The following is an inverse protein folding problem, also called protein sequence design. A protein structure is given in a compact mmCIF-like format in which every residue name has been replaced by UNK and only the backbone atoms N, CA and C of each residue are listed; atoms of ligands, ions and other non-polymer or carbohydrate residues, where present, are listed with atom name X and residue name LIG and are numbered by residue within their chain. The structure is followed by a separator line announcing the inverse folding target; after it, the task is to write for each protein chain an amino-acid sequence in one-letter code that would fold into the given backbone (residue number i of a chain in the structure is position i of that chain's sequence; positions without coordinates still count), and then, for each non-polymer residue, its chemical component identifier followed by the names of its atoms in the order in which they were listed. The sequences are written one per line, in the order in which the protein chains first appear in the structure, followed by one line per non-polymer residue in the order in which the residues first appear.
data_IF_679803419002
#
_entry.id   IF_679803419002
#
_cell.length_a   1.000
_cell.length_b   1.000
_cell.length_c   1.000
_cell.angle_alpha   90.00
_cell.angle_beta   90.00
_cell.angle_gamma   90.00
#
_symmetry.space_group_name_H-M   'P 1'
#
loop_
_entity.id
_entity.type
_entity.pdbx_description
1 polymer ?
#
# COMPACT_ATOMS: atom_id res chain seq x y z
N UNK A 1 -4.56 58.85 -39.46
CA UNK A 1 -5.59 57.79 -39.55
C UNK A 1 -5.93 56.89 -38.11
N UNK A 2 -6.30 56.93 -36.91
CA UNK A 2 -7.13 56.14 -35.85
C UNK A 2 -5.84 55.03 -35.20
N UNK A 3 -5.66 54.95 -34.52
CA UNK A 3 -6.14 54.70 -32.97
C UNK A 3 -6.33 53.19 -32.70
N UNK A 4 -5.31 52.60 -31.83
CA UNK A 4 -6.02 51.90 -30.51
C UNK A 4 -6.57 51.21 -30.10
N UNK A 5 -6.10 50.29 -28.73
CA UNK A 5 -7.06 49.37 -28.31
C UNK A 5 -6.38 47.85 -28.71
N UNK A 6 -6.26 46.62 -27.72
CA UNK A 6 -6.33 46.58 -26.64
C UNK A 6 -6.23 45.18 -26.31
N UNK A 7 -4.91 45.12 -25.01
CA UNK A 7 -5.05 44.43 -23.91
C UNK A 7 -4.67 43.15 -23.61
N UNK A 8 -3.38 42.91 -23.18
CA UNK A 8 -3.13 41.53 -22.06
C UNK A 8 -4.12 40.95 -21.72
N UNK A 9 -3.29 39.42 -21.63
CA UNK A 9 -3.98 38.43 -21.58
C UNK A 9 -2.50 37.25 -20.92
N UNK A 10 -2.15 38.28 -19.87
CA UNK A 10 -1.55 37.43 -18.37
C UNK A 10 -3.33 36.37 -17.68
N UNK A 11 -2.61 35.78 -17.30
CA UNK A 11 -3.40 34.90 -16.83
C UNK A 11 -4.51 33.43 -17.50
N UNK A 12 -4.37 32.57 -17.53
CA UNK A 12 -4.90 31.22 -17.69
C UNK A 12 -3.92 30.03 -17.61
N UNK A 13 -4.14 29.20 -16.33
CA UNK A 13 -3.79 27.59 -16.44
C UNK A 13 -2.77 27.59 -15.68
N UNK A 14 -2.57 27.82 -14.22
CA UNK A 14 -2.07 27.32 -13.30
C UNK A 14 -2.69 27.04 -12.51
N UNK A 15 -3.46 26.68 -12.67
CA UNK A 15 -4.77 26.53 -11.29
C UNK A 15 -5.56 25.02 -11.95
N UNK A 16 -5.55 24.19 -10.61
CA UNK A 16 -6.00 22.69 -10.58
C UNK A 16 -5.15 21.62 -11.10
N UNK A 17 -4.48 20.80 -10.58
CA UNK A 17 -4.92 20.15 -9.20
C UNK A 17 -3.92 19.71 -8.32
N UNK A 18 -3.96 20.01 -7.20
CA UNK A 18 -3.59 19.85 -5.91
C UNK A 18 -3.97 20.29 -5.03
N UNK A 19 -4.90 19.64 -3.59
CA UNK A 19 -6.06 20.18 -2.75
C UNK A 19 -5.36 21.16 -1.53
N UNK A 20 -5.92 21.96 -0.94
CA UNK A 20 -7.59 21.50 -0.19
C UNK A 20 -8.10 22.71 0.09
N UNK A 21 -9.41 22.23 0.06
CA UNK A 21 -10.89 23.04 0.38
C UNK A 21 -11.42 22.45 1.27
N UNK A 22 -10.59 22.66 2.78
CA UNK A 22 -11.42 22.39 4.18
C UNK A 22 -10.35 22.85 5.00
N UNK A 23 -10.60 24.13 4.41
CA UNK A 23 -10.15 24.91 6.10
C UNK A 23 -10.70 26.24 5.90
N UNK A 24 -12.24 26.28 6.02
CA UNK A 24 -12.55 27.58 6.84
C UNK A 24 -14.69 27.06 7.10
N UNK A 25 -14.43 27.09 8.47
CA UNK A 25 -15.85 26.81 8.99
C UNK A 25 -15.16 25.97 10.73
N UNK A 26 -14.69 26.30 11.60
CA UNK A 26 -14.74 25.61 12.40
C UNK A 26 -14.60 27.36 13.61
N UNK A 27 -16.06 27.40 13.85
CA UNK A 27 -16.00 28.34 15.23
C UNK A 27 -15.70 28.25 16.38
N UNK A 28 -14.88 29.28 17.00
CA UNK A 28 -14.01 29.33 18.34
C UNK A 28 -14.67 29.70 19.22
N UNK A 29 -16.07 28.63 19.65
CA UNK A 29 -16.59 28.67 20.85
C UNK A 29 -16.30 27.82 21.73
N UNK A 30 -15.97 28.45 23.24
CA UNK A 30 -15.24 27.66 24.32
C UNK A 30 -15.93 26.79 24.74
N UNK A 31 -16.03 24.91 25.14
CA UNK A 31 -16.51 24.24 25.60
C UNK A 31 -15.20 23.84 26.91
N UNK A 32 -15.37 24.46 28.09
CA UNK A 32 -14.69 24.01 29.25
C UNK A 32 -15.61 22.45 29.38
N UNK A 33 -14.82 21.23 29.55
CA UNK A 33 -15.36 19.95 29.56
C UNK A 33 -14.40 19.51 30.53
N UNK A 34 -14.89 19.87 32.12
CA UNK A 34 -14.25 19.31 33.47
C UNK A 34 -13.83 17.57 33.35
N UNK A 35 -12.63 17.16 33.17
CA UNK A 35 -13.02 15.47 33.46
C UNK A 35 -12.69 15.22 34.86
N UNK A 36 -13.42 14.32 35.08
CA UNK A 36 -13.56 13.84 36.61
C UNK A 36 -13.13 12.02 35.94
N UNK A 37 -12.30 12.27 36.52
CA UNK A 37 -11.01 11.06 36.79
C UNK A 37 -11.49 10.28 37.67
N UNK A 38 -12.52 8.94 37.42
CA UNK A 38 -13.33 8.12 38.40
C UNK A 38 -12.15 7.08 38.27
N UNK A 39 -10.99 7.36 39.66
CA UNK A 39 -9.95 6.33 39.71
C UNK A 39 -10.05 5.24 40.70
N UNK A 40 -10.72 3.76 40.36
CA UNK A 40 -10.97 3.07 41.70
C UNK A 40 -9.50 2.42 41.85
N UNK A 41 -8.98 2.56 42.38
CA UNK A 41 -7.49 1.70 42.98
C UNK A 41 -8.72 0.87 43.83
N UNK A 42 -8.39 -0.76 43.81
CA UNK A 42 -8.56 -1.34 44.49
C UNK A 42 -7.40 -2.75 44.53
N UNK A 43 -6.48 -3.28 45.34
CA UNK A 43 -6.00 -3.83 45.35
C UNK A 43 -6.59 -4.87 45.74
N UNK A 44 -7.01 -6.16 44.93
CA UNK A 44 -7.65 -7.41 44.86
C UNK A 44 -6.41 -8.64 45.13
N UNK A 45 -5.94 -9.54 45.89
CA UNK A 45 -5.26 -10.56 45.07
C UNK A 45 -5.89 -11.74 44.29
N UNK A 46 -5.81 -11.37 43.24
CA UNK A 46 -6.91 -12.49 42.45
C UNK A 46 -5.86 -14.04 42.57
N UNK A 47 -6.25 -14.96 43.57
CA UNK A 47 -5.97 -16.13 43.01
C UNK A 47 -6.17 -16.46 41.55
N UNK A 48 -5.35 -16.62 40.99
CA UNK A 48 -5.87 -17.76 39.66
C UNK A 48 -5.85 -18.94 39.65
N UNK A 49 -7.70 -19.38 39.89
CA UNK A 49 -7.73 -20.66 39.74
C UNK A 49 -7.36 -21.50 38.58
N UNK A 50 -6.48 -22.56 38.74
CA UNK A 50 -5.08 -22.96 37.62
C UNK A 50 -6.44 -24.01 36.91
N UNK A 51 -8.02 -24.18 37.26
CA UNK A 51 -8.68 -24.90 36.67
C UNK A 51 -8.91 -24.47 35.41
N UNK A 52 -8.12 -23.55 34.72
CA UNK A 52 -8.12 -23.62 33.09
C UNK A 52 -7.11 -22.55 32.99
N UNK A 53 -5.66 -23.16 33.17
CA UNK A 53 -4.55 -23.11 32.58
C UNK A 53 -4.75 -23.38 31.37
N UNK A 54 -4.37 -22.48 30.04
CA UNK A 54 -4.26 -23.53 28.74
C UNK A 54 -2.77 -23.70 28.92
N UNK A 55 -2.82 -25.16 28.50
CA UNK A 55 -1.52 -25.75 28.01
C UNK A 55 -0.47 -25.29 26.97
N UNK A 56 0.84 -25.23 26.72
CA UNK A 56 1.32 -25.42 25.63
C UNK A 56 0.80 -26.34 24.47
N UNK A 57 0.63 -25.93 23.50
CA UNK A 57 0.37 -26.76 22.33
C UNK A 57 -1.01 -27.33 22.64
N UNK A 58 -2.22 -27.06 23.33
CA UNK A 58 -3.35 -27.57 23.52
C UNK A 58 -4.15 -27.45 22.79
N UNK A 59 -4.01 -26.00 21.67
CA UNK A 59 -4.85 -25.99 20.62
C UNK A 59 -4.09 -26.27 18.93
N UNK A 60 -3.24 -27.08 19.14
CA UNK A 60 -2.51 -26.81 17.68
C UNK A 60 -2.61 -28.29 17.23
N UNK A 61 -3.27 -27.89 15.73
CA UNK A 61 -3.93 -29.42 15.06
C UNK A 61 -2.95 -30.57 15.01
N UNK A 62 -3.37 -31.77 15.66
CA UNK A 62 -2.63 -32.99 15.38
C UNK A 62 -2.22 -33.12 13.88
N UNK A 63 -0.97 -33.57 13.72
CA UNK A 63 -0.26 -33.78 12.18
C UNK A 63 -1.16 -34.98 11.97
N UNK A 64 -2.10 -35.03 11.42
CA UNK A 64 -2.44 -36.40 10.85
C UNK A 64 -1.50 -37.19 10.07
N UNK A 65 -0.90 -38.33 10.94
CA UNK A 65 0.32 -39.39 10.55
C UNK A 65 -0.84 -40.03 9.74
N UNK A 66 -0.96 -39.62 8.54
CA UNK A 66 -0.68 -40.80 7.53
C UNK A 66 0.86 -40.60 6.80
N UNK A 67 1.39 -42.02 6.79
CA UNK A 67 2.28 -42.27 6.52
C UNK A 67 1.95 -42.65 4.86
N UNK A 68 2.06 -42.01 3.90
CA UNK A 68 1.85 -41.93 2.51
C UNK A 68 2.85 -41.67 2.26
N UNK A 69 3.45 -42.93 1.75
CA UNK A 69 4.83 -42.64 0.83
C UNK A 69 4.02 -42.19 -0.37
N UNK A 70 4.46 -40.47 -0.56
CA UNK A 70 3.74 -39.72 -1.82
C UNK A 70 4.77 -39.62 -2.77
N UNK A 71 4.80 -40.73 -3.48
CA UNK A 71 5.04 -40.63 -4.93
C UNK A 71 4.39 -39.78 -5.87
N UNK A 72 3.99 -39.10 -5.36
CA UNK A 72 3.45 -37.99 -6.08
C UNK A 72 4.23 -36.90 -6.71
N UNK A 73 5.47 -37.05 -7.65
CA UNK A 73 5.97 -35.93 -8.34
C UNK A 73 5.24 -34.91 -8.86
N UNK A 74 4.69 -34.17 -8.27
CA UNK A 74 3.75 -32.92 -8.53
C UNK A 74 4.34 -31.69 -8.11
N UNK A 75 4.85 -31.36 -9.46
CA UNK A 75 5.17 -30.08 -9.92
C UNK A 75 5.64 -28.73 -8.79
N UNK A 76 6.97 -29.04 -8.05
CA UNK A 76 7.93 -28.32 -7.16
C UNK A 76 8.92 -27.62 -8.47
N UNK A 77 8.38 -27.94 -10.19
CA UNK A 77 9.47 -27.37 -10.88
C UNK A 77 9.26 -26.34 -11.43
N UNK A 78 7.86 -25.65 -11.84
CA UNK A 78 7.74 -24.79 -12.51
C UNK A 78 8.21 -23.41 -11.33
N UNK A 79 7.79 -23.45 -10.36
CA UNK A 79 8.79 -22.07 -9.63
C UNK A 79 10.02 -22.16 -9.45
N UNK A 80 10.60 -23.53 -9.66
CA UNK A 80 12.25 -23.36 -9.66
C UNK A 80 12.56 -22.91 -11.06
N UNK A 81 11.90 -23.18 -12.23
CA UNK A 81 12.42 -22.92 -13.36
C UNK A 81 12.52 -21.02 -13.78
N UNK A 82 11.65 -20.80 -12.31
CA UNK A 82 11.30 -19.08 -12.73
C UNK A 82 13.21 -18.75 -12.16
N UNK A 83 13.58 -19.31 -11.23
CA UNK A 83 14.40 -19.15 -10.58
C UNK A 83 15.87 -19.29 -11.33
N UNK A 84 15.41 -20.25 -12.31
CA UNK A 84 16.93 -20.00 -13.18
C UNK A 84 17.10 -19.69 -14.55
N UNK A 85 16.20 -19.12 -15.44
CA UNK A 85 16.10 -18.50 -16.09
C UNK A 85 15.37 -17.17 -16.50
N UNK A 86 15.44 -16.29 -17.23
CA UNK A 86 14.21 -15.59 -17.59
C UNK A 86 13.17 -15.58 -18.85
N UNK A 87 12.97 -17.00 -19.17
CA UNK A 87 12.22 -17.45 -20.36
C UNK A 87 10.54 -16.86 -20.50
N UNK A 88 10.23 -16.55 -18.86
CA UNK A 88 9.07 -16.20 -18.75
C UNK A 88 8.68 -14.95 -18.73
N UNK A 89 9.87 -13.97 -19.24
CA UNK A 89 9.73 -12.83 -19.33
C UNK A 89 9.71 -11.72 -20.96
N UNK A 90 8.89 -11.59 -21.34
CA UNK A 90 7.77 -10.97 -22.22
C UNK A 90 8.46 -9.57 -22.84
N UNK A 91 8.59 -9.20 -21.61
CA UNK A 91 9.11 -7.79 -22.08
C UNK A 91 10.33 -7.05 -22.03
N UNK A 92 11.27 -8.10 -21.80
CA UNK A 92 12.55 -8.02 -22.22
C UNK A 92 13.35 -7.31 -20.73
N UNK A 93 12.90 -6.64 -20.02
CA UNK A 93 13.81 -6.07 -18.32
C UNK A 93 13.66 -6.52 -17.56
N UNK A 94 12.58 -8.22 -17.29
CA UNK A 94 12.55 -8.50 -16.01
C UNK A 94 14.20 -9.20 -15.35
N UNK A 95 14.64 -9.65 -14.04
CA UNK A 95 15.49 -10.62 -13.86
C UNK A 95 15.25 -11.42 -12.85
N UNK A 96 15.76 -12.27 -12.21
CA UNK A 96 15.98 -13.17 -11.29
C UNK A 96 15.85 -12.98 -10.26
N UNK A 97 14.38 -12.91 -9.42
CA UNK A 97 14.63 -12.40 -7.95
C UNK A 97 14.98 -13.34 -7.17
N UNK A 98 15.03 -13.04 -5.57
CA UNK A 98 15.44 -14.24 -4.30
C UNK A 98 14.21 -15.34 -4.28
N UNK A 99 12.80 -14.25 -4.32
CA UNK A 99 12.04 -15.56 -4.52
C UNK A 99 10.77 -16.08 -5.36
N UNK A 100 10.44 -17.44 -6.42
CA UNK A 100 9.59 -17.68 -7.11
C UNK A 100 8.68 -16.84 -7.47
N UNK A 101 8.14 -16.28 -6.56
CA UNK A 101 7.21 -15.24 -6.47
C UNK A 101 7.19 -13.79 -7.07
N UNK A 102 8.52 -13.70 -6.93
CA UNK A 102 8.68 -11.95 -7.42
C UNK A 102 9.27 -12.25 -8.71
N UNK A 103 9.37 -13.56 -9.02
CA UNK A 103 10.02 -13.73 -10.82
C UNK A 103 8.59 -13.50 -12.09
N UNK A 104 7.97 -12.27 -11.64
CA UNK A 104 6.77 -11.90 -12.54
C UNK A 104 7.10 -11.14 -13.17
N UNK A 105 6.87 -11.23 -14.86
CA UNK A 105 6.71 -10.19 -16.21
C UNK A 105 5.96 -9.15 -15.92
N UNK A 106 5.55 -7.78 -15.76
CA UNK A 106 4.70 -6.88 -15.51
C UNK A 106 4.13 -6.63 -17.19
N UNK A 107 3.56 -7.69 -18.21
CA UNK A 107 2.89 -8.21 -18.83
C UNK A 107 1.76 -9.27 -18.58
N UNK A 108 1.73 -9.71 -17.01
CA UNK A 108 1.42 -11.23 -16.92
C UNK A 108 0.01 -10.47 -15.60
N UNK A 109 0.73 -9.14 -14.94
CA UNK A 109 -0.10 -8.53 -14.66
C UNK A 109 -1.32 -7.84 -15.28
N UNK A 110 -2.58 -8.35 -15.08
CA UNK A 110 -3.71 -7.84 -15.73
C UNK A 110 -4.01 -6.20 -15.74
N UNK A 111 -3.65 -5.77 -14.04
CA UNK A 111 -4.19 -4.14 -14.31
C UNK A 111 -2.83 -3.26 -14.74
N UNK A 112 -1.85 -3.43 -15.11
CA UNK A 112 -0.67 -2.92 -15.77
C UNK A 112 -0.95 -3.13 -17.37
N UNK A 113 -1.42 -4.04 -17.67
CA UNK A 113 -1.91 -4.19 -19.08
C UNK A 113 -2.90 -3.38 -19.56
N UNK A 114 -4.14 -3.04 -18.86
CA UNK A 114 -5.12 -2.33 -18.67
C UNK A 114 -4.76 -1.02 -18.75
N UNK A 115 -3.44 -0.76 -17.77
CA UNK A 115 -3.08 0.97 -17.85
C UNK A 115 -1.89 0.69 -18.54
N UNK A 116 -1.52 -0.09 -19.24
CA UNK A 116 -0.35 0.62 -20.92
C UNK A 116 -1.37 0.97 -22.52
N UNK A 117 -3.10 -0.39 -22.28
CA UNK A 117 -3.49 -0.38 -23.29
C UNK A 117 -4.43 1.27 -23.57
N UNK A 118 -4.46 1.46 -21.85
CA UNK A 118 -5.29 2.95 -21.88
C UNK A 118 -4.83 4.40 -22.24
N UNK A 119 -3.47 3.96 -22.01
CA UNK A 119 -2.54 5.06 -22.54
C UNK A 119 -2.19 5.18 -24.05
N UNK A 120 -2.54 3.99 -24.98
CA UNK A 120 -2.04 3.95 -26.05
C UNK A 120 -0.77 4.02 -26.42
N UNK A 121 0.43 3.62 -25.32
CA UNK A 121 1.88 3.85 -25.53
C UNK A 121 2.14 2.14 -26.35
N UNK A 122 2.87 2.50 -26.96
CA UNK A 122 3.16 1.29 -27.86
C UNK A 122 4.86 0.47 -27.14
N UNK A 123 4.79 0.78 -25.98
CA UNK A 123 5.78 0.25 -25.10
C UNK A 123 5.47 -1.10 -24.88
N UNK A 124 6.47 -2.00 -24.74
CA UNK A 124 6.58 -3.41 -24.20
C UNK A 124 6.79 -3.84 -22.43
N UNK A 125 7.20 -2.66 -21.86
CA UNK A 125 7.45 -2.45 -20.46
C UNK A 125 6.56 -1.26 -19.74
N UNK A 126 6.43 -1.92 -18.46
CA UNK A 126 5.80 -0.75 -17.70
C UNK A 126 6.35 0.47 -16.92
N UNK A 127 8.46 0.01 -17.19
CA UNK A 127 9.03 0.92 -17.12
C UNK A 127 8.95 2.18 -17.90
N UNK A 128 9.27 1.74 -19.08
CA UNK A 128 9.22 3.00 -20.74
C UNK A 128 7.68 3.91 -20.58
N UNK A 129 6.57 3.10 -19.94
CA UNK A 129 5.68 4.11 -19.69
C UNK A 129 6.20 5.77 -18.92
N UNK A 130 5.39 6.31 -19.89
CA UNK A 130 5.15 7.86 -19.22
C UNK A 130 4.89 8.34 -17.73
N UNK A 131 4.39 7.60 -17.51
CA UNK A 131 3.71 7.84 -16.32
C UNK A 131 4.89 7.10 -14.67
N UNK A 132 5.63 6.21 -15.49
CA UNK A 132 6.80 5.38 -14.44
C UNK A 132 7.37 6.06 -13.81
N UNK A 133 8.06 6.74 -14.55
CA UNK A 133 9.26 8.10 -14.17
C UNK A 133 8.64 8.87 -13.47
N UNK A 134 7.75 9.76 -13.67
CA UNK A 134 7.12 10.96 -12.72
C UNK A 134 6.86 10.23 -11.25
N UNK A 135 6.20 9.05 -11.60
CA UNK A 135 5.19 8.68 -10.15
C UNK A 135 5.66 7.70 -8.97
N UNK A 136 7.28 7.05 -10.03
CA UNK A 136 7.75 5.94 -9.23
C UNK A 136 9.11 6.03 -9.03
N UNK A 137 9.79 6.66 -9.38
CA UNK A 137 11.04 7.17 -9.79
C UNK A 137 11.47 8.67 -9.43
N UNK A 138 10.23 9.68 -8.99
CA UNK A 138 10.92 11.00 -8.50
C UNK A 138 10.72 10.90 -7.22
N UNK A 139 11.97 11.11 -6.13
CA UNK A 139 11.97 11.18 -5.20
C UNK A 139 11.12 12.43 -4.24
N UNK A 140 10.99 13.17 -4.98
CA UNK A 140 10.36 14.53 -4.33
C UNK A 140 8.83 14.18 -4.12
N UNK A 141 8.23 13.43 -5.47
CA UNK A 141 6.29 13.19 -5.35
C UNK A 141 6.43 11.66 -4.18
N UNK A 142 7.18 10.88 -4.11
CA UNK A 142 7.22 10.05 -3.19
C UNK A 142 7.28 10.90 -1.61
N UNK A 143 8.15 11.52 -1.47
CA UNK A 143 8.26 12.63 -0.48
C UNK A 143 7.10 13.07 0.02
N UNK A 144 6.27 14.36 -0.82
CA UNK A 144 5.13 14.54 -0.94
C UNK A 144 3.48 13.34 -0.93
N UNK A 145 3.91 12.09 -1.34
CA UNK A 145 2.88 11.53 -1.36
C UNK A 145 3.00 10.97 0.32
N UNK A 146 4.06 10.38 0.52
CA UNK A 146 4.37 10.02 1.86
C UNK A 146 4.14 11.09 3.29
N UNK A 147 4.22 12.35 2.84
CA UNK A 147 4.00 13.16 4.03
C UNK A 147 2.29 13.30 3.82
N UNK A 148 1.46 13.41 2.87
CA UNK A 148 0.14 13.46 2.49
C UNK A 148 -0.91 12.55 3.48
N UNK A 149 0.11 11.12 3.24
CA UNK A 149 -0.31 9.68 3.61
C UNK A 149 -0.45 9.62 5.45
N UNK A 150 1.01 10.49 5.65
CA UNK A 150 1.14 10.40 7.10
C UNK A 150 0.63 11.72 7.76
N UNK A 151 -0.66 12.56 7.49
CA UNK A 151 -1.16 13.66 7.72
C UNK A 151 -2.27 12.77 7.90
N UNK A 152 -2.72 11.79 7.33
CA UNK A 152 -4.54 11.26 7.12
C UNK A 152 -4.67 10.03 7.87
N UNK A 153 -3.36 9.22 8.34
CA UNK A 153 -3.31 7.94 8.84
C UNK A 153 -2.67 8.17 9.98
N UNK A 154 -2.12 8.94 10.43
CA UNK A 154 -0.98 8.78 11.50
C UNK A 154 -2.01 8.99 13.11
N UNK A 155 -3.11 9.49 12.83
CA UNK A 155 -3.83 10.20 13.86
C UNK A 155 -5.00 9.02 14.29
N UNK A 156 -5.04 8.06 13.07
CA UNK A 156 -6.30 6.65 13.50
C UNK A 156 -5.34 5.92 13.73
N UNK A 157 -4.38 5.10 14.18
CA UNK A 157 -3.13 4.14 14.66
C UNK A 157 -3.09 4.62 16.31
N UNK A 158 -3.47 5.16 16.60
CA UNK A 158 -2.99 5.51 18.20
C UNK A 158 -4.55 5.13 18.61
N UNK A 159 -5.76 5.10 17.90
CA UNK A 159 -6.98 5.41 18.50
C UNK A 159 -7.52 3.87 18.17
N UNK A 160 -7.15 2.72 17.86
CA UNK A 160 -7.26 1.51 17.46
C UNK A 160 -6.92 0.68 18.32
N UNK A 161 -6.22 0.99 19.45
CA UNK A 161 -4.99 0.61 20.12
C UNK A 161 -5.53 0.05 21.74
N UNK A 162 -6.61 1.02 21.93
CA UNK A 162 -8.03 0.65 23.09
C UNK A 162 -8.67 0.15 23.28
#
# INVERSE_FOLDING_TARGET
MADILHRDFASSLVKQQIWPKVLSDVSEDEISLELSCGSSSFDDDIEINHRNAIAPFQFEPYASGSDVESDGETDSNESSTRLQNTDWCTCGNCVIMPSATECVCCKEIDKIRSLMEAHGSPEDCVTSHLGFHPACLNVYVLQIAHSQYRQQYRETIQDSAE
#
